data_IF_625704004208
#
_entry.id   IF_625704004208
#
_cell.length_a   1.000
_cell.length_b   1.000
_cell.length_c   1.000
_cell.angle_alpha   90.00
_cell.angle_beta   90.00
_cell.angle_gamma   90.00
#
_symmetry.space_group_name_H-M   'P 1'
#
loop_
_entity.id
_entity.type
_entity.pdbx_description
1 polymer ?
#
# COMPACT_ATOMS: atom_id res chain seq x y z
N UNK A 1 -34.30 -18.83 9.47
CA UNK A 1 -34.05 -19.85 9.38
C UNK A 1 -32.91 -20.13 10.17
N UNK A 2 -32.73 -21.06 10.54
CA UNK A 2 -31.97 -21.57 11.50
C UNK A 2 -30.84 -22.43 10.46
N UNK A 3 -29.92 -21.05 10.62
CA UNK A 3 -28.65 -21.88 9.84
C UNK A 3 -27.84 -22.74 10.43
N UNK A 4 -27.30 -23.83 10.30
CA UNK A 4 -26.43 -24.58 11.04
C UNK A 4 -24.93 -24.21 10.38
N UNK A 5 -24.12 -24.76 11.59
CA UNK A 5 -22.85 -24.35 11.20
C UNK A 5 -22.24 -25.59 10.09
N UNK A 6 -22.72 -26.71 9.92
CA UNK A 6 -22.46 -27.45 8.82
C UNK A 6 -22.26 -27.02 7.25
N UNK A 7 -23.09 -26.06 7.13
CA UNK A 7 -23.81 -25.76 5.82
C UNK A 7 -22.44 -24.57 5.20
N UNK A 8 -21.40 -24.42 6.51
CA UNK A 8 -20.42 -23.18 5.62
C UNK A 8 -19.30 -23.83 4.55
N UNK A 9 -19.15 -23.73 3.11
CA UNK A 9 -18.35 -23.90 3.10
C UNK A 9 -17.37 -23.09 2.22
N UNK A 10 -15.95 -23.46 1.75
CA UNK A 10 -14.98 -23.00 1.42
C UNK A 10 -15.14 -22.58 0.00
N UNK A 11 -15.68 -21.25 -0.30
CA UNK A 11 -15.40 -20.38 -1.57
C UNK A 11 -14.26 -19.43 -1.64
N UNK A 12 -14.01 -20.13 -3.36
CA UNK A 12 -13.22 -19.42 -4.32
C UNK A 12 -13.26 -17.65 -3.65
N UNK A 13 -12.40 -16.77 -3.44
CA UNK A 13 -13.04 -15.30 -3.20
C UNK A 13 -12.57 -14.84 -4.53
N UNK A 14 -12.36 -15.39 -5.55
CA UNK A 14 -12.52 -14.37 -6.97
C UNK A 14 -13.98 -14.95 -7.46
N UNK A 15 -14.62 -15.95 -7.09
CA UNK A 15 -16.30 -16.18 -7.26
C UNK A 15 -17.26 -14.98 -6.77
N UNK A 16 -16.71 -14.41 -5.97
CA UNK A 16 -17.74 -13.25 -4.48
C UNK A 16 -17.57 -12.18 -5.19
N UNK A 17 -19.23 -11.33 -5.45
CA UNK A 17 -19.23 -10.48 -5.69
C UNK A 17 -20.02 -9.19 -4.60
N UNK A 18 -19.03 -8.10 -4.54
CA UNK A 18 -19.54 -7.42 -3.76
C UNK A 18 -20.77 -5.99 -4.14
N UNK A 19 -21.86 -6.31 -3.75
CA UNK A 19 -23.01 -5.00 -4.00
C UNK A 19 -22.57 -3.99 -3.36
N UNK A 20 -22.22 -3.43 -1.98
CA UNK A 20 -21.80 -2.60 -1.45
C UNK A 20 -20.44 -1.93 -1.02
N UNK A 21 -20.54 -0.73 -1.10
CA UNK A 21 -18.88 -0.19 -0.65
C UNK A 21 -18.78 -0.24 0.87
N UNK A 22 -17.33 -0.84 1.21
CA UNK A 22 -17.06 -1.10 2.73
C UNK A 22 -15.90 0.28 3.04
N UNK A 23 -16.44 1.08 4.59
CA UNK A 23 -15.47 1.89 5.01
C UNK A 23 -14.11 1.29 5.75
N UNK A 24 -12.95 1.71 5.21
CA UNK A 24 -11.58 1.27 5.46
C UNK A 24 -11.70 0.84 7.06
N UNK A 25 -12.28 1.32 7.80
CA UNK A 25 -11.76 1.10 9.38
C UNK A 25 -12.84 -0.10 9.35
N UNK A 26 -13.96 -0.12 9.16
CA UNK A 26 -14.54 -1.41 8.98
C UNK A 26 -13.43 -2.85 8.42
N UNK A 27 -12.91 -2.42 7.70
CA UNK A 27 -11.90 -3.41 7.05
C UNK A 27 -11.10 -4.11 7.89
N UNK A 28 -10.23 -2.61 8.87
CA UNK A 28 -9.30 -2.58 8.98
C UNK A 28 -9.69 -3.54 10.59
N UNK A 29 -10.76 -3.39 11.08
CA UNK A 29 -11.21 -3.53 12.27
C UNK A 29 -11.36 -5.43 11.93
N UNK A 30 -11.64 -5.70 11.17
CA UNK A 30 -11.79 -7.06 11.02
C UNK A 30 -10.48 -8.17 10.79
N UNK A 31 -9.40 -7.04 9.83
CA UNK A 31 -8.08 -7.46 9.25
C UNK A 31 -7.33 -7.91 10.54
N UNK A 32 -7.32 -6.56 11.60
CA UNK A 32 -6.48 -6.47 13.04
C UNK A 32 -6.92 -7.78 13.53
N UNK A 33 -8.65 -8.24 13.68
CA UNK A 33 -8.87 -8.88 14.58
C UNK A 33 -8.31 -10.58 14.11
N UNK A 34 -8.61 -10.78 12.51
CA UNK A 34 -8.17 -11.80 12.23
C UNK A 34 -6.31 -12.13 12.13
N UNK A 35 -5.77 -11.28 11.77
CA UNK A 35 -4.41 -10.90 11.80
C UNK A 35 -3.58 -11.33 13.12
N UNK A 36 -4.19 -11.15 14.48
CA UNK A 36 -4.07 -11.22 15.85
C UNK A 36 -4.35 -12.80 16.25
N UNK A 37 -5.75 -12.91 16.17
CA UNK A 37 -5.85 -14.56 16.36
C UNK A 37 -5.73 -15.45 15.64
N UNK A 38 -5.24 -15.41 13.93
CA UNK A 38 -4.85 -16.31 13.33
C UNK A 38 -6.15 -16.87 13.11
N UNK A 39 -7.57 -16.16 13.24
CA UNK A 39 -8.95 -17.26 13.26
C UNK A 39 -9.70 -16.18 12.36
N UNK A 40 -10.77 -16.65 11.48
CA UNK A 40 -11.79 -15.74 11.37
C UNK A 40 -13.01 -16.36 11.81
N UNK A 41 -13.66 -15.92 12.40
CA UNK A 41 -15.18 -16.09 13.15
C UNK A 41 -16.26 -15.51 12.68
N UNK A 42 -15.94 -14.75 11.59
CA UNK A 42 -16.89 -14.14 10.66
C UNK A 42 -17.25 -14.57 9.31
N UNK A 43 -18.45 -15.61 9.24
CA UNK A 43 -19.26 -15.90 8.09
C UNK A 43 -19.17 -15.40 6.77
N UNK A 44 -19.13 -15.55 5.79
CA UNK A 44 -19.64 -14.60 4.97
C UNK A 44 -21.07 -15.23 4.24
N UNK A 45 -22.22 -14.33 3.96
CA UNK A 45 -23.30 -14.69 3.75
C UNK A 45 -23.62 -14.48 2.10
N UNK A 46 -23.50 -15.37 1.19
CA UNK A 46 -23.86 -14.83 -0.27
C UNK A 46 -24.68 -15.61 -1.07
N UNK A 47 -25.86 -14.97 -1.74
CA UNK A 47 -26.29 -15.39 -2.32
C UNK A 47 -26.22 -16.39 -3.45
N UNK A 48 -27.22 -17.44 -2.82
CA UNK A 48 -26.68 -18.98 -4.09
C UNK A 48 -26.46 -19.11 -5.09
N UNK A 49 -27.14 -17.93 -5.95
CA UNK A 49 -27.40 -18.31 -7.39
C UNK A 49 -26.22 -16.89 -8.21
N UNK A 50 -26.20 -15.55 -7.46
CA UNK A 50 -25.30 -15.04 -8.09
C UNK A 50 -23.64 -15.00 -7.73
N UNK A 51 -23.65 -15.62 -6.29
CA UNK A 51 -22.84 -15.20 -5.43
C UNK A 51 -22.25 -13.96 -5.42
N UNK A 52 -23.66 -13.44 -5.02
CA UNK A 52 -23.38 -11.83 -4.02
C UNK A 52 -23.26 -11.85 -2.53
N UNK A 53 -22.41 -11.23 -2.49
CA UNK A 53 -22.29 -10.92 -1.05
C UNK A 53 -23.23 -9.82 -0.43
N UNK A 54 -23.79 -10.63 0.69
CA UNK A 54 -25.38 -10.12 1.10
C UNK A 54 -25.01 -10.33 2.48
N UNK A 55 -23.93 -10.36 3.28
CA UNK A 55 -23.33 -10.07 4.34
C UNK A 55 -22.10 -10.13 5.19
N UNK A 56 -21.05 -9.80 5.45
CA UNK A 56 -19.83 -9.95 6.01
C UNK A 56 -18.55 -9.07 4.96
N UNK A 57 -19.30 -7.98 4.46
CA UNK A 57 -18.60 -6.78 3.43
C UNK A 57 -17.14 -6.86 4.28
N UNK A 58 -16.73 -6.59 5.73
CA UNK A 58 -15.92 -6.06 6.52
C UNK A 58 -14.61 -7.41 6.35
N UNK A 59 -15.37 -8.69 6.56
CA UNK A 59 -14.76 -9.50 6.69
C UNK A 59 -14.08 -9.85 5.48
N UNK A 60 -14.82 -10.22 4.42
CA UNK A 60 -14.58 -10.50 2.92
C UNK A 60 -13.20 -9.44 2.18
N UNK A 61 -13.46 -8.03 2.98
CA UNK A 61 -12.55 -7.65 1.65
C UNK A 61 -11.11 -7.41 3.09
N UNK A 62 -11.14 -7.53 4.10
CA UNK A 62 -10.48 -8.15 5.40
C UNK A 62 -9.50 -9.26 4.60
N UNK A 63 -10.25 -9.92 4.00
CA UNK A 63 -9.70 -11.83 3.69
C UNK A 63 -8.46 -11.42 2.38
N UNK A 64 -9.61 -10.54 1.15
CA UNK A 64 -8.70 -9.81 0.28
C UNK A 64 -7.43 -9.09 0.40
N UNK A 65 -7.12 -8.65 1.49
CA UNK A 65 -5.78 -7.92 2.00
C UNK A 65 -4.80 -8.81 2.54
N UNK A 66 -5.22 -9.45 3.23
CA UNK A 66 -4.41 -11.24 3.97
C UNK A 66 -4.17 -11.89 2.96
N UNK A 67 -4.92 -11.71 1.61
CA UNK A 67 -4.47 -12.45 0.55
C UNK A 67 -4.77 -14.13 0.77
N UNK A 68 -6.23 -14.11 1.27
CA UNK A 68 -6.39 -15.42 1.25
C UNK A 68 -7.06 -15.61 -0.20
N UNK A 69 -7.10 -17.19 -0.61
CA UNK A 69 -7.78 -17.76 -1.99
C UNK A 69 -8.99 -18.57 -1.72
N UNK A 70 -9.43 -18.78 -0.57
CA UNK A 70 -10.85 -19.08 0.15
C UNK A 70 -11.06 -18.64 0.50
N UNK A 71 -12.52 -18.51 1.43
CA UNK A 71 -12.82 -17.47 2.07
C UNK A 71 -14.47 -18.74 3.02
N UNK A 72 -14.48 -18.81 4.08
CA UNK A 72 -15.57 -19.59 4.52
C UNK A 72 -17.52 -18.42 4.30
N UNK A 73 -18.03 -19.65 3.60
CA UNK A 73 -19.43 -18.55 2.83
C UNK A 73 -20.37 -19.27 3.12
N UNK A 74 -21.64 -18.95 4.00
CA UNK A 74 -22.89 -19.55 3.67
C UNK A 74 -23.69 -18.99 2.44
N UNK A 75 -24.04 -19.95 1.26
CA UNK A 75 -24.95 -19.28 0.47
C UNK A 75 -26.34 -19.48 1.18
N UNK A 76 -27.37 -18.56 0.56
CA UNK A 76 -28.35 -18.55 1.14
C UNK A 76 -29.59 -17.83 -0.20
N UNK A 77 -30.64 -18.40 -0.83
CA UNK A 77 -31.30 -17.96 -1.27
C UNK A 77 -31.74 -16.42 -0.91
N UNK A 78 -31.47 -15.42 -1.48
CA UNK A 78 -32.23 -14.27 -0.78
C UNK A 78 -33.19 -13.74 -1.25
N UNK A 79 -34.18 -14.39 -1.79
CA UNK A 79 -35.61 -14.65 -1.60
C UNK A 79 -35.98 -14.77 -0.39
N UNK A 80 -35.51 -15.95 0.30
CA UNK A 80 -35.96 -16.44 1.81
C UNK A 80 -35.35 -15.82 3.01
N UNK A 81 -34.77 -14.48 2.64
CA UNK A 81 -33.97 -13.58 4.04
C UNK A 81 -34.60 -12.50 4.23
N UNK A 82 -34.45 -11.98 5.00
CA UNK A 82 -35.35 -11.03 5.10
C UNK A 82 -34.01 -9.73 5.61
N UNK A 83 -34.35 -8.40 4.75
CA UNK A 83 -33.55 -7.76 4.36
C UNK A 83 -33.90 -6.31 5.15
N UNK A 84 -33.51 -5.20 5.98
CA UNK A 84 -33.50 -4.22 6.45
C UNK A 84 -32.71 -3.25 6.04
N UNK A 85 -33.71 -1.95 5.31
CA UNK A 85 -32.72 -0.99 4.89
C UNK A 85 -32.11 -0.09 6.13
N UNK A 86 -31.18 0.40 5.61
CA UNK A 86 -29.99 1.12 7.11
C UNK A 86 -30.23 2.76 6.99
N UNK A 87 -30.52 3.51 5.75
CA UNK A 87 -31.10 4.79 6.23
C UNK A 87 -32.41 5.08 5.47
N UNK A 88 -33.13 5.86 5.51
CA UNK A 88 -34.51 6.25 5.17
C UNK A 88 -34.96 6.40 3.92
N UNK A 89 -34.32 6.89 2.85
CA UNK A 89 -34.55 7.89 1.56
C UNK A 89 -34.43 6.93 0.59
N UNK A 90 -34.08 5.65 0.82
CA UNK A 90 -33.93 4.90 -0.98
C UNK A 90 -34.73 3.38 -0.90
N UNK A 91 -35.64 2.75 -1.33
CA UNK A 91 -35.90 1.41 -1.22
C UNK A 91 -34.78 0.57 -1.74
N UNK A 92 -34.39 -0.14 -0.71
CA UNK A 92 -33.25 -1.12 -0.99
C UNK A 92 -34.23 -2.49 -0.89
N UNK A 93 -34.28 -2.97 -2.33
CA UNK A 93 -35.07 -3.90 -3.27
C UNK A 93 -33.73 -4.93 -3.17
N UNK A 94 -34.40 -6.11 -3.16
CA UNK A 94 -33.61 -7.52 -3.66
C UNK A 94 -32.72 -7.76 -4.89
N UNK A 95 -33.66 -6.83 -5.86
CA UNK A 95 -33.26 -6.80 -7.03
C UNK A 95 -32.12 -6.18 -7.21
N UNK A 96 -32.50 -4.59 -6.50
CA UNK A 96 -31.44 -3.54 -6.65
C UNK A 96 -30.01 -4.10 -5.80
N UNK A 97 -30.00 -5.09 -5.22
CA UNK A 97 -29.06 -5.37 -4.49
C UNK A 97 -28.04 -7.05 -5.45
N UNK A 98 -28.95 -7.11 -5.87
CA UNK A 98 -28.40 -8.18 -6.79
C UNK A 98 -27.59 -7.20 -8.04
N UNK A 99 -28.05 -6.67 -8.33
CA UNK A 99 -28.05 -5.48 -9.71
C UNK A 99 -26.24 -4.96 -9.48
N UNK A 100 -26.64 -4.43 -8.20
CA UNK A 100 -25.48 -3.51 -7.46
C UNK A 100 -24.03 -4.55 -7.65
N UNK A 101 -24.26 -5.85 -7.06
CA UNK A 101 -23.21 -7.36 -6.97
C UNK A 101 -22.83 -7.47 -8.17
N UNK A 102 -23.45 -7.63 -9.20
CA UNK A 102 -23.31 -8.65 -11.05
C UNK A 102 -22.87 -7.38 -11.94
N UNK A 103 -23.59 -5.75 -11.98
CA UNK A 103 -23.69 -5.50 -12.72
C UNK A 103 -23.81 -3.53 -12.85
N UNK A 104 -24.35 -3.94 -11.59
CA UNK A 104 -24.54 -2.28 -11.07
C UNK A 104 -23.85 -1.42 -10.53
N UNK A 105 -24.01 -0.34 -10.19
CA UNK A 105 -23.27 0.95 -9.44
C UNK A 105 -23.24 0.07 -7.92
N UNK A 106 -22.03 0.26 -6.59
CA UNK A 106 -22.18 -0.96 -5.44
C UNK A 106 -23.06 0.59 -4.57
N UNK A 107 -23.65 -0.05 -4.22
CA UNK A 107 -24.21 0.40 -2.71
C UNK A 107 -23.85 1.25 -1.79
N UNK A 108 -24.31 2.95 -1.38
CA UNK A 108 -23.48 3.12 -0.12
C UNK A 108 -23.31 2.64 1.00
N UNK A 109 -22.12 2.38 1.89
CA UNK A 109 -21.49 1.54 2.89
C UNK A 109 -23.22 2.08 3.96
N UNK A 110 -23.01 0.81 4.41
CA UNK A 110 -24.29 0.12 5.12
C UNK A 110 -25.75 0.85 4.64
N UNK A 111 -26.28 0.22 3.64
CA UNK A 111 -27.35 0.67 2.80
C UNK A 111 -28.29 -0.31 3.01
N UNK A 112 -28.07 -1.89 3.64
CA UNK A 112 -28.69 -2.74 4.28
C UNK A 112 -28.11 -3.82 5.06
N UNK A 113 -28.99 -4.65 5.97
CA UNK A 113 -28.62 -5.65 6.89
C UNK A 113 -29.38 -6.87 6.40
N UNK A 114 -28.99 -7.70 6.60
CA UNK A 114 -29.36 -9.17 7.01
C UNK A 114 -30.05 -9.45 8.24
N UNK A 115 -31.62 -9.37 8.35
CA UNK A 115 -31.96 -10.12 9.82
C UNK A 115 -31.67 -11.52 10.12
N UNK A 116 -30.20 -11.88 10.57
CA UNK A 116 -30.51 -13.25 10.81
C UNK A 116 -29.51 -13.47 12.04
N UNK A 117 -29.91 -14.58 12.89
CA UNK A 117 -29.19 -15.17 14.11
C UNK A 117 -27.78 -14.61 14.22
N UNK A 118 -27.20 -14.41 15.30
CA UNK A 118 -25.91 -14.04 15.21
C UNK A 118 -25.09 -15.98 15.20
N UNK A 119 -24.33 -15.95 14.12
CA UNK A 119 -23.66 -17.12 13.83
C UNK A 119 -21.95 -16.68 13.83
N UNK A 120 -21.28 -17.98 14.72
CA UNK A 120 -19.97 -18.07 14.16
C UNK A 120 -19.03 -18.75 13.74
N UNK A 121 -18.39 -18.78 13.42
CA UNK A 121 -17.07 -19.58 12.56
C UNK A 121 -16.09 -19.89 13.43
N UNK A 122 -15.24 -21.24 13.33
CA UNK A 122 -13.57 -20.77 13.65
C UNK A 122 -13.11 -21.40 12.85
N UNK A 123 -12.31 -20.91 11.64
CA UNK A 123 -11.59 -21.05 10.77
C UNK A 123 -9.75 -20.44 10.92
N UNK A 124 -9.34 -21.66 10.84
CA UNK A 124 -8.14 -20.84 10.94
C UNK A 124 -7.74 -20.19 9.36
N UNK A 125 -7.08 -19.14 10.04
CA UNK A 125 -6.74 -18.11 8.12
C UNK A 125 -5.85 -18.27 7.67
N UNK A 126 -4.94 -19.55 8.29
CA UNK A 126 -3.81 -20.09 7.47
C UNK A 126 -4.08 -21.31 6.26
N UNK A 127 -5.06 -21.73 7.03
CA UNK A 127 -6.22 -22.37 5.51
C UNK A 127 -6.71 -22.15 4.64
N UNK A 128 -6.86 -20.86 4.59
CA UNK A 128 -7.49 -19.89 3.75
C UNK A 128 -6.78 -19.17 2.70
N UNK A 129 -4.97 -19.30 3.07
CA UNK A 129 -4.21 -18.84 2.20
C UNK A 129 -3.67 -19.92 1.54
N UNK A 130 -3.28 -19.86 -0.38
CA UNK A 130 -2.77 -20.88 -0.87
C UNK A 130 -1.71 -21.00 -0.13
N UNK A 131 -0.93 -22.16 -0.16
CA UNK A 131 0.64 -22.65 -0.75
C UNK A 131 1.07 -22.15 -1.79
N UNK A 132 1.34 -21.00 -2.02
CA UNK A 132 2.40 -20.33 -3.26
C UNK A 132 3.09 -21.55 -3.63
N UNK A 133 3.06 -22.14 -4.76
CA UNK A 133 4.03 -23.20 -5.34
C UNK A 133 4.28 -22.00 -6.44
N UNK A 134 5.67 -21.16 -5.97
CA UNK A 134 6.74 -20.30 -6.74
C UNK A 134 7.08 -20.77 -7.80
N UNK A 135 7.20 -21.86 -8.24
CA UNK A 135 7.77 -22.71 -9.21
C UNK A 135 8.08 -22.29 -10.54
N UNK A 136 7.44 -21.41 -11.48
CA UNK A 136 7.47 -20.63 -12.21
C UNK A 136 8.46 -19.13 -11.74
N UNK A 137 8.32 -18.62 -10.85
CA UNK A 137 9.45 -17.78 -10.27
C UNK A 137 10.79 -17.90 -9.82
N UNK A 138 11.27 -18.87 -10.15
CA UNK A 138 12.45 -19.47 -9.61
C UNK A 138 13.71 -18.39 -10.83
N UNK A 139 13.49 -18.86 -12.20
CA UNK A 139 13.78 -18.24 -12.82
C UNK A 139 13.60 -16.68 -13.73
N UNK A 140 13.01 -16.46 -13.12
CA UNK A 140 12.03 -14.84 -13.28
C UNK A 140 11.99 -14.59 -14.91
N UNK A 141 10.96 -15.50 -15.06
CA UNK A 141 10.68 -15.63 -16.21
C UNK A 141 8.80 -14.68 -16.03
N UNK A 142 8.62 -13.98 -17.10
CA UNK A 142 7.24 -13.14 -16.68
C UNK A 142 6.64 -13.52 -18.53
N UNK A 143 5.01 -13.56 -18.14
CA UNK A 143 4.26 -13.57 -19.27
C UNK A 143 3.87 -11.58 -20.24
N UNK A 144 4.40 -10.67 -19.28
CA UNK A 144 3.70 -9.29 -19.23
C UNK A 144 4.61 -8.34 -18.57
N UNK A 145 5.13 -7.13 -19.06
CA UNK A 145 5.76 -6.30 -18.81
C UNK A 145 4.95 -5.82 -16.55
N UNK A 146 3.65 -6.03 -17.22
CA UNK A 146 2.97 -5.75 -16.08
C UNK A 146 3.09 -6.85 -14.96
N UNK A 147 3.33 -8.00 -14.96
CA UNK A 147 3.48 -9.52 -14.40
C UNK A 147 5.57 -9.18 -13.60
N UNK A 148 6.12 -8.55 -14.25
CA UNK A 148 7.49 -8.14 -13.44
C UNK A 148 7.72 -7.28 -12.46
N UNK A 149 6.29 -6.79 -12.74
CA UNK A 149 6.25 -5.84 -11.26
C UNK A 149 5.54 -7.20 -9.95
N UNK A 150 4.07 -7.27 -10.09
CA UNK A 150 3.49 -8.41 -8.77
C UNK A 150 3.69 -9.48 -8.90
N UNK A 151 4.52 -10.00 -9.78
CA UNK A 151 5.12 -11.37 -9.78
C UNK A 151 6.28 -11.57 -9.01
N UNK A 152 6.78 -10.59 -9.35
CA UNK A 152 8.41 -10.42 -8.74
C UNK A 152 8.38 -10.19 -7.49
N UNK A 153 7.68 -9.78 -6.76
CA UNK A 153 7.48 -10.10 -5.40
C UNK A 153 7.54 -11.26 -4.68
N UNK A 154 8.14 -10.70 -3.30
CA UNK A 154 8.90 -9.65 -2.54
C UNK A 154 9.93 -9.14 -2.88
N UNK A 155 9.84 -7.90 -2.90
CA UNK A 155 11.42 -6.83 -2.93
C UNK A 155 12.52 -8.06 -2.16
N UNK A 156 13.68 -7.29 -2.65
CA UNK A 156 14.97 -8.14 -1.49
C UNK A 156 14.84 -7.55 0.00
N UNK A 157 15.08 -8.32 1.13
CA UNK A 157 15.22 -7.70 2.32
C UNK A 157 16.89 -8.74 2.64
N UNK A 158 17.70 -7.88 3.16
CA UNK A 158 18.96 -7.92 3.06
C UNK A 158 19.76 -7.59 4.32
N UNK A 159 20.38 -8.28 5.20
CA UNK A 159 21.48 -8.15 5.95
C UNK A 159 22.35 -7.08 5.94
N UNK A 160 22.87 -6.17 6.72
CA UNK A 160 23.28 -4.95 6.39
C UNK A 160 24.16 -5.08 7.73
N UNK A 161 25.94 -6.07 6.91
CA UNK A 161 27.06 -6.13 8.00
C UNK A 161 27.70 -4.93 8.83
N UNK A 162 28.05 -4.20 8.22
CA UNK A 162 28.21 -2.97 8.66
C UNK A 162 27.63 -2.87 10.13
N UNK A 163 26.00 -2.55 10.12
CA UNK A 163 25.30 -2.08 11.38
C UNK A 163 24.97 -4.04 12.43
N UNK A 164 25.17 -4.87 11.90
CA UNK A 164 24.74 -6.10 12.75
C UNK A 164 25.95 -5.99 13.17
N UNK A 165 25.86 -6.75 14.43
CA UNK A 165 26.65 -7.00 16.08
C UNK A 165 26.16 -8.52 16.03
N UNK A 166 26.58 -9.08 17.22
CA UNK A 166 26.53 -10.48 18.09
C UNK A 166 24.83 -10.37 18.15
N UNK A 167 24.36 -9.42 19.02
CA UNK A 167 22.97 -9.19 19.53
C UNK A 167 21.99 -8.10 18.74
N UNK A 168 22.21 -7.70 17.79
CA UNK A 168 21.66 -6.93 16.56
C UNK A 168 22.16 -7.16 15.25
N UNK A 169 20.74 -7.39 14.65
CA UNK A 169 20.61 -7.82 13.37
C UNK A 169 19.81 -6.14 12.47
N UNK A 170 20.16 -6.32 11.74
CA UNK A 170 20.31 -4.74 11.03
C UNK A 170 19.92 -5.19 9.25
N UNK A 171 18.37 -5.05 9.05
CA UNK A 171 17.95 -5.64 7.78
C UNK A 171 17.66 -4.16 6.54
N UNK A 172 17.91 -4.41 5.49
CA UNK A 172 17.40 -3.32 4.63
C UNK A 172 16.23 -3.80 3.57
N UNK A 173 15.11 -3.57 3.28
CA UNK A 173 14.00 -3.84 2.53
C UNK A 173 13.75 -2.90 1.22
N UNK A 174 14.47 -3.32 0.57
CA UNK A 174 14.82 -2.86 -1.02
C UNK A 174 14.03 -2.78 -1.63
N UNK A 175 13.35 -1.43 -2.08
CA UNK A 175 12.32 -1.15 -2.77
C UNK A 175 12.78 -0.92 -4.11
N UNK A 176 13.89 -0.22 -4.57
CA UNK A 176 14.37 -0.14 -5.79
C UNK A 176 14.56 -1.29 -6.51
N UNK A 177 14.15 -2.01 -5.99
CA UNK A 177 13.31 -3.53 -6.92
C UNK A 177 12.57 -3.77 -7.31
N UNK A 178 11.57 -2.72 -7.05
CA UNK A 178 10.97 -2.19 -8.35
C UNK A 178 10.97 -2.15 -9.91
N UNK A 179 10.68 -2.31 -10.57
CA UNK A 179 10.87 -2.34 -12.18
C UNK A 179 11.20 -1.22 -12.67
N UNK A 180 10.02 -0.07 -12.50
CA UNK A 180 9.40 0.73 -13.19
C UNK A 180 10.19 2.56 -12.71
N UNK A 181 9.62 2.88 -11.64
CA UNK A 181 10.05 3.62 -11.01
C UNK A 181 11.73 3.39 -10.11
N UNK A 182 12.34 2.46 -10.18
CA UNK A 182 13.09 1.64 -9.15
C UNK A 182 12.86 2.11 -7.79
N UNK A 183 11.35 2.56 -7.64
CA UNK A 183 11.21 2.45 -6.19
C UNK A 183 9.52 2.08 -5.52
N UNK A 184 9.33 2.00 -4.33
CA UNK A 184 8.38 1.57 -3.83
C UNK A 184 7.25 2.25 -4.31
N UNK A 185 7.08 2.96 -4.90
CA UNK A 185 5.72 3.62 -5.50
C UNK A 185 5.50 3.28 -6.77
N UNK A 186 6.08 2.21 -7.45
CA UNK A 186 5.06 1.22 -8.15
C UNK A 186 4.42 0.44 -7.90
N UNK A 187 4.61 0.09 -6.61
CA UNK A 187 3.56 -0.44 -5.80
C UNK A 187 1.71 0.17 -5.71
N UNK A 188 2.30 1.66 -5.63
CA UNK A 188 1.10 2.37 -5.72
C UNK A 188 0.28 2.56 -6.50
N UNK A 189 1.17 3.02 -7.85
CA UNK A 189 0.63 3.38 -9.04
C UNK A 189 0.01 2.24 -9.44
N UNK A 190 0.60 0.71 -9.68
CA UNK A 190 -0.37 -0.33 -9.55
C UNK A 190 -1.22 -0.76 -8.99
N UNK A 191 -1.29 -0.16 -7.93
CA UNK A 191 -2.67 -0.68 -6.95
C UNK A 191 -3.75 0.56 -7.10
N UNK A 192 -3.26 1.81 -7.42
CA UNK A 192 -4.09 2.87 -7.61
C UNK A 192 -5.33 2.60 -9.13
N UNK A 193 -4.35 2.27 -10.24
CA UNK A 193 -4.68 1.93 -11.80
C UNK A 193 -5.47 0.62 -11.61
N UNK A 194 -4.83 -0.83 -10.86
CA UNK A 194 -5.72 -1.28 -10.71
C UNK A 194 -7.30 -1.50 -9.86
N UNK A 195 -7.52 -0.34 -8.86
CA UNK A 195 -8.69 -0.12 -8.11
C UNK A 195 -9.26 0.71 -9.43
N UNK A 196 -8.98 1.58 -9.93
CA UNK A 196 -9.23 2.48 -11.24
C UNK A 196 -10.52 1.55 -12.35
N UNK A 197 -9.90 0.37 -12.52
CA UNK A 197 -10.11 -0.78 -13.39
C UNK A 197 -11.10 -1.56 -12.77
N UNK A 198 -11.28 -2.08 -11.92
CA UNK A 198 -12.10 -3.03 -11.04
C UNK A 198 -13.40 -1.64 -10.78
N UNK A 199 -13.50 -0.63 -10.21
CA UNK A 199 -14.55 0.48 -10.45
C UNK A 199 -14.83 1.15 -11.73
N UNK A 200 -14.32 0.35 -12.58
CA UNK A 200 -14.55 1.22 -14.47
C UNK A 200 -14.78 2.66 -14.06
N UNK A 201 -13.29 3.17 -13.57
CA UNK A 201 -13.31 4.94 -13.44
C UNK A 201 -11.90 4.84 -13.99
N UNK A 202 -11.49 3.58 -14.65
CA UNK A 202 -10.68 4.15 -15.67
C UNK A 202 -10.61 4.86 -16.92
N UNK A 203 -9.96 6.05 -16.96
CA UNK A 203 -10.27 7.28 -18.40
C UNK A 203 -8.60 7.12 -19.47
N UNK A 204 -8.93 7.28 -20.66
CA UNK A 204 -7.96 7.57 -21.52
C UNK A 204 -6.44 8.36 -21.05
N UNK A 205 -6.70 9.21 -20.23
CA UNK A 205 -5.84 10.15 -19.91
C UNK A 205 -6.09 10.29 -17.99
N UNK A 206 -4.56 10.15 -17.62
CA UNK A 206 -4.67 10.04 -16.28
C UNK A 206 -3.47 11.66 -16.11
N UNK A 207 -4.11 12.04 -15.28
CA UNK A 207 -3.64 13.88 -14.61
C UNK A 207 -3.35 13.21 -12.73
N UNK A 208 -1.78 13.87 -13.01
CA UNK A 208 -1.44 13.66 -11.13
C UNK A 208 -0.43 14.87 -10.62
N UNK A 209 -0.83 15.46 -9.49
CA UNK A 209 0.37 15.81 -8.70
C UNK A 209 1.51 14.78 -8.04
N UNK A 210 2.66 15.19 -8.39
CA UNK A 210 3.78 14.59 -8.07
C UNK A 210 5.01 15.08 -7.76
N UNK A 211 6.09 14.13 -6.54
CA UNK A 211 7.23 14.15 -6.59
C UNK A 211 8.30 13.75 -7.17
N UNK A 212 8.18 12.76 -7.78
CA UNK A 212 8.83 12.21 -9.24
C UNK A 212 8.52 11.02 -9.02
N UNK A 213 8.47 10.21 -8.21
CA UNK A 213 8.64 8.57 -8.13
C UNK A 213 7.27 7.94 -8.29
N UNK A 214 6.25 8.66 -8.54
CA UNK A 214 4.92 8.58 -8.70
C UNK A 214 4.84 8.49 -10.22
N UNK A 215 5.30 9.69 -10.11
CA UNK A 215 4.52 10.23 -11.91
C UNK A 215 5.48 8.70 -12.49
N UNK A 216 6.68 8.96 -12.24
CA UNK A 216 7.32 7.56 -13.03
C UNK A 216 6.83 6.39 -13.33
N UNK A 217 6.41 5.83 -11.88
CA UNK A 217 5.52 4.72 -11.62
C UNK A 217 4.17 4.36 -12.50
N UNK A 218 3.58 6.29 -12.40
CA UNK A 218 2.51 5.72 -12.91
C UNK A 218 2.25 5.94 -14.32
N UNK A 219 3.12 7.08 -14.99
CA UNK A 219 3.62 6.99 -16.25
C UNK A 219 3.92 5.37 -17.01
N UNK A 220 4.86 4.64 -16.38
CA UNK A 220 5.41 3.45 -17.12
C UNK A 220 4.15 2.70 -17.00
N UNK A 221 3.10 2.31 -15.96
CA UNK A 221 1.92 1.57 -16.18
C UNK A 221 0.99 2.30 -17.18
N UNK A 222 0.65 3.83 -17.10
CA UNK A 222 -0.13 3.84 -17.95
C UNK A 222 0.14 3.66 -19.36
N UNK A 223 1.01 3.96 -19.78
CA UNK A 223 1.78 3.57 -21.24
C UNK A 223 1.60 2.33 -21.27
N UNK A 224 1.87 1.11 -20.81
CA UNK A 224 1.56 -0.54 -20.34
C UNK A 224 0.08 -0.27 -21.11
N UNK A 225 -0.87 0.57 -20.52
CA UNK A 225 -2.85 0.32 -20.95
C UNK A 225 -2.50 1.16 -22.03
N UNK A 226 -1.79 2.13 -22.74
CA UNK A 226 -2.28 3.27 -23.43
C UNK A 226 -2.65 4.05 -23.50
N UNK A 227 -2.62 4.88 -21.74
CA UNK A 227 -3.54 5.84 -20.73
C UNK A 227 -1.91 7.16 -21.33
N UNK A 228 -2.41 8.03 -21.50
CA UNK A 228 -1.66 9.19 -21.75
C UNK A 228 -1.49 9.68 -20.53
N UNK A 229 -0.28 10.51 -20.17
CA UNK A 229 0.26 10.58 -18.63
C UNK A 229 0.16 12.14 -18.90
N UNK A 230 -0.51 13.13 -17.81
CA UNK A 230 -0.02 14.64 -17.04
C UNK A 230 0.25 14.93 -15.99
N UNK A 231 1.81 15.45 -15.21
CA UNK A 231 1.71 15.29 -14.20
C UNK A 231 1.93 16.78 -14.16
N UNK A 232 2.21 16.52 -12.65
CA UNK A 232 2.20 18.12 -12.15
C UNK A 232 3.16 18.56 -10.93
N UNK A 233 4.43 18.83 -11.38
CA UNK A 233 5.45 19.18 -10.04
C UNK A 233 5.54 20.38 -9.89
N UNK A 234 5.75 20.27 -8.83
CA UNK A 234 6.10 21.34 -8.21
C UNK A 234 7.67 22.45 -8.77
N UNK A 235 7.58 23.91 -8.85
CA UNK A 235 8.67 24.19 -9.00
C UNK A 235 10.21 24.11 -8.57
N UNK A 236 10.13 24.01 -7.02
CA UNK A 236 11.19 23.64 -6.28
C UNK A 236 11.21 22.48 -6.18
N UNK A 237 10.93 20.85 -7.08
CA UNK A 237 11.95 20.07 -7.05
C UNK A 237 12.51 20.03 -7.94
N UNK A 238 13.68 19.09 -8.10
CA UNK A 238 14.62 19.10 -8.83
C UNK A 238 14.82 18.63 -10.63
N UNK A 239 14.95 19.14 -11.57
CA UNK A 239 14.54 19.51 -12.91
C UNK A 239 15.13 17.82 -13.65
N UNK A 240 15.88 17.35 -12.92
CA UNK A 240 16.93 16.04 -13.50
C UNK A 240 15.68 14.83 -13.67
N UNK A 241 15.16 15.10 -12.99
CA UNK A 241 13.72 13.93 -13.01
C UNK A 241 12.79 14.39 -14.18
N UNK A 242 12.98 15.47 -15.03
CA UNK A 242 11.81 15.41 -16.19
C UNK A 242 12.42 15.13 -17.07
N UNK A 243 13.73 14.43 -17.30
CA UNK A 243 14.20 13.81 -18.42
C UNK A 243 13.98 12.37 -18.33
N UNK A 244 13.55 11.74 -17.56
CA UNK A 244 13.19 10.52 -17.01
C UNK A 244 11.82 10.31 -17.31
N UNK A 245 10.77 11.39 -17.69
CA UNK A 245 9.45 11.74 -17.76
C UNK A 245 9.13 12.25 -18.84
N UNK A 246 10.08 13.01 -20.21
CA UNK A 246 10.06 13.10 -20.99
C UNK A 246 10.43 12.02 -21.44
N UNK A 247 11.49 11.13 -21.24
CA UNK A 247 11.60 9.83 -21.75
C UNK A 247 10.72 9.24 -21.65
N UNK A 248 9.64 8.78 -21.28
CA UNK A 248 8.34 8.07 -20.69
C UNK A 248 7.46 8.77 -21.49
N UNK A 249 7.49 9.75 -22.08
CA UNK A 249 6.39 10.58 -22.90
C UNK A 249 5.09 11.09 -22.06
N UNK A 250 5.70 11.58 -20.94
CA UNK A 250 4.14 11.86 -20.04
C UNK A 250 5.03 14.06 -20.29
N UNK A 251 3.36 14.54 -20.37
CA UNK A 251 3.51 15.68 -20.61
C UNK A 251 3.48 16.61 -19.51
N UNK A 252 4.23 17.14 -18.60
CA UNK A 252 4.86 17.74 -17.75
C UNK A 252 4.51 18.84 -17.21
N UNK A 253 3.66 19.87 -16.48
CA UNK A 253 3.70 20.95 -16.52
C UNK A 253 4.28 21.31 -14.46
N UNK A 254 5.21 22.52 -14.90
CA UNK A 254 5.52 22.73 -13.31
C UNK A 254 4.79 23.53 -12.81
N UNK A 255 4.35 23.73 -11.38
CA UNK A 255 3.62 24.60 -10.97
C UNK A 255 4.34 25.53 -9.97
N UNK A 256 3.95 26.70 -9.21
CA UNK A 256 4.77 27.49 -9.01
C UNK A 256 3.97 27.07 -7.49
N UNK A 257 4.14 26.71 -7.15
CA UNK A 257 3.76 26.08 -5.21
C UNK A 257 5.12 25.40 -4.81
N UNK A 258 5.11 25.37 -3.58
CA UNK A 258 6.54 24.54 -2.46
C UNK A 258 6.23 23.02 -2.37
N UNK A 259 4.88 22.43 -2.42
CA UNK A 259 4.53 21.05 -1.91
C UNK A 259 3.77 20.66 -3.29
N UNK A 260 3.66 19.62 -3.34
CA UNK A 260 3.16 19.26 -4.41
C UNK A 260 1.39 18.53 -4.03
N UNK A 261 1.14 18.63 -2.35
CA UNK A 261 -0.31 18.80 -2.25
C UNK A 261 -1.06 20.09 -2.90
N UNK A 262 -0.03 21.30 -2.53
CA UNK A 262 -0.63 21.99 -2.90
C UNK A 262 -1.04 22.44 -4.23
N UNK A 263 -0.81 21.38 -5.17
CA UNK A 263 -1.24 21.06 -6.57
C UNK A 263 -2.73 20.95 -6.42
N UNK A 264 -3.21 19.54 -5.65
CA UNK A 264 -3.92 18.95 -5.91
C UNK A 264 -5.54 19.65 -6.53
N UNK A 265 -6.08 20.08 -5.76
CA UNK A 265 -7.56 21.14 -6.50
C UNK A 265 -6.99 21.76 -8.03
N UNK A 266 -5.83 22.02 -8.53
CA UNK A 266 -5.80 22.53 -9.46
C UNK A 266 -5.75 21.57 -10.80
N UNK A 267 -5.31 20.14 -10.35
CA UNK A 267 -5.56 19.15 -10.54
C UNK A 267 -6.48 18.18 -10.74
N UNK A 268 -7.58 18.31 -9.87
CA UNK A 268 -8.79 18.16 -10.04
C UNK A 268 -9.66 18.59 -11.17
N UNK A 269 -9.56 19.57 -10.89
CA UNK A 269 -10.59 21.16 -11.68
C UNK A 269 -9.65 20.86 -13.11
N UNK A 270 -8.68 20.72 -13.30
CA UNK A 270 -8.17 20.30 -14.85
C UNK A 270 -8.31 18.61 -15.30
N UNK A 271 -8.25 17.36 -14.57
CA UNK A 271 -8.28 16.22 -15.10
C UNK A 271 -10.02 16.28 -15.11
N UNK A 272 -10.78 17.09 -14.79
CA UNK A 272 -12.29 16.78 -14.80
C UNK A 272 -12.51 18.11 -16.14
N UNK A 273 -12.37 19.05 -16.46
CA UNK A 273 -11.92 19.90 -17.72
C UNK A 273 -12.02 18.74 -18.96
N UNK A 274 -10.40 17.67 -18.99
CA UNK A 274 -10.59 17.00 -19.93
C UNK A 274 -11.18 15.81 -20.07
N UNK A 275 -11.98 15.49 -19.24
CA UNK A 275 -12.44 13.96 -18.58
C UNK A 275 -10.96 12.75 -18.54
N UNK A 276 -10.07 13.45 -17.72
CA UNK A 276 -9.30 12.49 -17.30
C UNK A 276 -9.06 11.83 -15.60
N UNK A 277 -8.77 10.71 -16.00
CA UNK A 277 -8.52 10.38 -14.33
C UNK A 277 -7.56 11.03 -13.51
N UNK A 278 -7.71 11.22 -12.02
CA UNK A 278 -6.86 11.51 -11.25
C UNK A 278 -7.20 10.67 -10.23
N UNK A 279 -6.05 10.22 -9.92
CA UNK A 279 -5.97 8.85 -8.70
C UNK A 279 -5.46 9.44 -7.33
N UNK A 280 -4.79 10.91 -6.93
CA UNK A 280 -4.41 11.20 -5.88
C UNK A 280 -4.10 10.35 -4.60
N UNK A 281 -3.00 10.14 -4.94
CA UNK A 281 -2.21 9.36 -4.18
C UNK A 281 -2.01 9.64 -2.69
N UNK A 282 -2.68 10.58 -2.35
CA UNK A 282 -2.41 11.55 -1.02
C UNK A 282 -3.77 10.46 -0.16
N UNK A 283 -5.02 10.57 -1.02
CA UNK A 283 -6.00 10.67 -0.60
C UNK A 283 -6.51 8.64 -1.15
N UNK A 284 -5.85 8.39 -1.66
CA UNK A 284 -6.95 6.87 -2.58
C UNK A 284 -6.30 5.88 -1.90
N UNK A 285 -6.90 5.44 -0.60
CA UNK A 285 -6.33 4.15 -0.05
C UNK A 285 -6.21 2.98 -0.73
N UNK A 286 -6.26 3.22 -2.11
CA UNK A 286 -5.92 1.44 -2.53
C UNK A 286 -3.85 1.87 -2.57
N UNK A 287 -3.40 3.29 -2.05
CA UNK A 287 -1.82 3.31 -1.57
C UNK A 287 -1.70 2.66 -0.16
N UNK A 288 -2.55 2.99 0.61
CA UNK A 288 -2.03 2.29 1.85
C UNK A 288 -2.58 0.84 1.94
N UNK A 289 -3.39 0.16 1.45
CA UNK A 289 -4.29 -1.00 1.03
C UNK A 289 -3.04 -2.09 0.35
N UNK A 290 -2.10 -1.34 -0.96
CA UNK A 290 -1.36 -2.30 -1.70
C UNK A 290 0.08 -2.71 -0.18
N UNK A 291 0.22 -1.43 0.06
CA UNK A 291 1.32 -1.88 1.33
C UNK A 291 1.18 -2.66 2.48
N UNK A 292 -0.01 -2.59 3.03
CA UNK A 292 -0.61 -3.60 4.12
C UNK A 292 -0.82 -4.97 3.16
N UNK A 293 -1.44 -5.33 2.01
CA UNK A 293 -1.30 -6.25 1.41
C UNK A 293 0.08 -7.09 0.97
N UNK A 294 0.74 -6.34 0.20
CA UNK A 294 2.56 -6.86 0.32
C UNK A 294 3.60 -6.33 0.84
N UNK A 295 3.94 -4.58 1.29
CA UNK A 295 4.92 -4.69 1.90
C UNK A 295 5.39 -4.76 3.00
N UNK A 296 4.38 -4.91 4.69
CA UNK A 296 4.05 -5.18 5.35
C UNK A 296 3.87 -6.97 5.29
N UNK A 297 3.17 -7.38 4.71
CA UNK A 297 3.11 -9.02 5.09
C UNK A 297 4.54 -9.43 4.17
N UNK A 298 5.07 -9.17 3.41
CA UNK A 298 6.15 -9.39 3.00
C UNK A 298 7.59 -9.22 3.90
N UNK A 299 7.88 -7.93 4.66
CA UNK A 299 8.52 -8.15 5.50
C UNK A 299 8.41 -9.40 6.69
N UNK A 300 7.27 -9.12 7.12
CA UNK A 300 6.94 -10.27 8.37
C UNK A 300 7.45 -11.59 7.54
N UNK A 301 7.07 -12.37 6.15
CA UNK A 301 6.69 -13.50 5.78
C UNK A 301 8.64 -13.87 5.85
N UNK A 302 9.50 -12.55 5.04
CA UNK A 302 11.18 -12.88 5.17
C UNK A 302 11.36 -12.65 6.19
N UNK A 303 11.29 -12.25 7.75
CA UNK A 303 11.59 -12.04 8.79
C UNK A 303 10.74 -13.81 9.24
N UNK A 304 10.34 -13.87 9.46
CA UNK A 304 9.57 -15.38 9.61
C UNK A 304 10.34 -16.30 9.39
N UNK A 305 10.52 -16.75 7.37
CA UNK A 305 11.96 -17.59 7.34
C UNK A 305 12.83 -17.70 7.69
N UNK A 306 13.52 -16.38 8.30
CA UNK A 306 14.50 -16.76 9.10
C UNK A 306 14.63 -17.05 10.83
N UNK A 307 13.07 -16.98 11.09
CA UNK A 307 12.85 -16.98 12.73
C UNK A 307 13.20 -16.03 13.51
N UNK A 308 12.91 -15.16 12.29
CA UNK A 308 13.41 -13.32 13.38
C UNK A 308 12.04 -12.91 13.68
N UNK A 309 11.95 -11.89 14.65
CA UNK A 309 11.29 -10.91 14.73
C UNK A 309 11.65 -9.74 15.19
N UNK A 310 10.67 -8.67 14.13
CA UNK A 310 11.01 -7.61 14.28
C UNK A 310 11.08 -6.57 15.96
N UNK A 311 12.54 -5.45 15.90
CA UNK A 311 12.38 -4.93 17.65
C UNK A 311 11.76 -3.74 17.66
N UNK A 312 12.51 -3.04 15.55
CA UNK A 312 11.69 -2.16 15.36
C UNK A 312 11.96 -2.16 13.27
N UNK A 313 11.24 -1.13 13.18
CA UNK A 313 10.97 -0.77 11.92
C UNK A 313 10.74 0.59 11.64
N UNK A 314 11.74 1.17 10.65
CA UNK A 314 12.38 2.43 10.53
C UNK A 314 11.75 2.93 8.91
N UNK A 315 11.20 3.63 8.30
CA UNK A 315 11.03 4.22 7.39
C UNK A 315 10.34 5.86 7.18
N UNK A 316 10.74 5.94 5.98
CA UNK A 316 10.32 7.86 5.61
C UNK A 316 9.06 8.06 5.55
N UNK A 317 8.62 9.08 5.84
CA UNK A 317 6.97 9.60 6.11
C UNK A 317 7.07 10.28 4.64
N UNK A 318 6.73 9.83 3.29
CA UNK A 318 6.16 11.03 2.56
C UNK A 318 4.55 11.05 2.59
N UNK A 319 3.51 9.92 1.59
CA UNK A 319 2.33 9.99 1.61
C UNK A 319 1.86 9.21 3.09
N UNK A 320 2.37 9.29 3.43
CA UNK A 320 2.52 8.02 4.82
C UNK A 320 2.16 6.68 4.66
N UNK A 321 1.27 6.37 3.57
CA UNK A 321 0.91 4.99 3.15
C UNK A 321 1.55 3.98 3.25
N UNK A 322 2.36 3.62 2.76
CA UNK A 322 3.76 2.33 3.86
C UNK A 322 4.09 2.10 5.02
N UNK A 323 4.37 3.09 5.62
CA UNK A 323 4.81 3.00 6.78
C UNK A 323 3.53 3.04 8.09
N UNK A 324 2.56 3.65 7.24
CA UNK A 324 1.20 3.32 8.20
C UNK A 324 0.50 1.81 8.01
N UNK A 325 0.77 1.63 6.67
CA UNK A 325 0.37 -0.01 6.38
C UNK A 325 1.17 -0.64 7.53
N UNK A 326 2.36 -0.44 7.36
CA UNK A 326 3.81 -1.63 8.16
C UNK A 326 3.72 -1.25 10.02
N UNK A 327 3.08 -0.04 10.32
CA UNK A 327 2.64 -0.31 11.80
C UNK A 327 1.30 -0.62 11.56
N UNK A 328 0.44 -0.73 10.87
CA UNK A 328 -1.09 -1.29 11.46
C UNK A 328 -1.00 -2.53 11.74
N UNK A 329 -0.07 -3.23 10.26
CA UNK A 329 0.36 -4.82 9.85
C UNK A 329 0.64 -5.12 11.61
N UNK A 330 2.11 -4.53 11.98
CA UNK A 330 3.03 -4.88 13.23
C UNK A 330 2.57 -4.43 14.63
N UNK A 331 1.66 -3.33 14.65
CA UNK A 331 1.25 -3.21 15.96
C UNK A 331 -0.16 -4.47 16.53
N UNK A 332 -0.81 -4.93 14.73
CA UNK A 332 -1.33 -5.82 14.89
C UNK A 332 -1.23 -7.15 15.47
N UNK A 333 -0.84 -7.15 15.27
CA UNK A 333 0.54 -9.03 14.85
C UNK A 333 0.95 -9.01 16.81
N UNK A 334 1.56 -8.27 16.81
CA UNK A 334 2.98 -7.85 17.90
C UNK A 334 2.51 -7.15 19.00
N UNK A 335 1.83 -6.23 18.38
CA UNK A 335 1.27 -4.96 19.26
C UNK A 335 2.73 -4.01 19.98
N UNK A 336 2.99 -4.12 21.30
CA UNK A 336 4.36 -2.99 21.76
C UNK A 336 5.82 -3.71 21.34
N UNK A 337 5.52 -5.19 21.39
CA UNK A 337 6.53 -5.79 21.18
C UNK A 337 7.78 -5.39 20.09
N UNK A 338 7.11 -4.57 19.08
CA UNK A 338 7.77 -4.14 18.19
C UNK A 338 7.41 -2.38 18.30
N UNK A 339 8.57 -1.63 17.75
CA UNK A 339 8.52 -0.21 17.76
C UNK A 339 8.42 -0.12 16.28
N UNK A 340 7.57 1.34 16.00
CA UNK A 340 7.07 1.66 14.36
C UNK A 340 7.74 2.94 14.44
N UNK A 341 8.96 3.48 13.62
CA UNK A 341 9.38 5.05 13.88
C UNK A 341 9.54 5.76 12.24
N UNK A 342 8.91 6.97 12.43
CA UNK A 342 8.55 7.32 11.15
C UNK A 342 10.24 8.18 11.15
N UNK A 343 10.23 8.84 9.89
CA UNK A 343 11.07 10.15 9.79
C UNK A 343 11.02 10.97 8.96
N UNK A 344 10.91 12.10 9.12
CA UNK A 344 10.39 13.39 8.51
C UNK A 344 11.93 14.59 8.57
N UNK A 345 12.24 15.17 7.49
CA UNK A 345 13.05 16.13 7.40
C UNK A 345 12.74 17.42 8.81
N UNK A 346 14.25 17.56 9.28
CA UNK A 346 14.04 18.66 10.25
C UNK A 346 13.32 19.90 9.39
N UNK A 347 12.62 20.59 10.15
CA UNK A 347 12.38 22.28 10.43
C UNK A 347 13.07 22.77 9.25
N UNK A 348 12.73 23.52 7.94
CA UNK A 348 13.59 24.09 6.71
C UNK A 348 14.06 23.37 6.03
N UNK A 349 14.52 21.39 6.02
CA UNK A 349 15.15 21.31 5.66
C UNK A 349 13.87 20.21 4.46
N UNK A 350 14.78 19.69 3.22
CA UNK A 350 13.88 19.12 2.13
C UNK A 350 14.77 17.95 2.04
N UNK A 351 14.22 17.22 1.89
CA UNK A 351 14.33 15.52 1.87
C UNK A 351 14.02 14.91 0.73
N UNK A 352 14.09 14.37 -0.40
CA UNK A 352 13.49 14.16 -1.82
C UNK A 352 12.63 12.84 -0.95
N UNK A 353 11.25 12.95 -1.07
CA UNK A 353 10.47 11.72 -1.27
C UNK A 353 9.93 11.41 0.47
N UNK A 354 10.18 12.74 1.21
CA UNK A 354 9.66 12.46 2.90
C UNK A 354 9.47 13.86 2.58
N UNK A 355 8.32 14.02 3.77
CA UNK A 355 7.83 15.43 4.66
C UNK A 355 7.34 15.27 5.97
N UNK A 356 6.80 16.37 6.42
CA UNK A 356 6.63 16.80 7.48
C UNK A 356 5.22 16.60 7.82
N UNK A 357 5.19 15.37 9.11
CA UNK A 357 3.31 15.12 9.22
C UNK A 357 2.91 16.54 9.35
N UNK A 358 3.06 17.66 9.91
CA UNK A 358 2.57 18.33 9.72
C UNK A 358 1.09 18.89 8.88
N UNK A 359 2.43 18.55 7.83
CA UNK A 359 2.00 19.27 6.18
C UNK A 359 0.67 17.83 5.70
N UNK A 360 0.16 17.60 7.06
CA UNK A 360 -1.26 16.29 6.63
C UNK A 360 -1.40 15.03 5.78
N UNK A 361 -1.07 14.28 6.48
CA UNK A 361 -0.58 12.97 5.99
C UNK A 361 -1.89 12.09 6.94
N UNK A 362 -3.35 11.55 5.56
CA UNK A 362 -4.04 11.00 5.91
C UNK A 362 -4.38 9.73 6.33
N UNK A 363 -3.55 8.78 6.51
CA UNK A 363 -3.30 7.09 7.01
C UNK A 363 -2.32 7.52 8.61
N UNK A 364 -1.60 8.91 8.59
CA UNK A 364 -0.46 8.43 9.37
C UNK A 364 -1.70 8.62 11.04
N UNK A 365 -2.72 9.32 10.90
CA UNK A 365 -3.80 9.23 11.69
C UNK A 365 -4.88 8.17 12.25
N UNK A 366 -4.19 7.27 11.32
CA UNK A 366 -5.36 5.76 11.67
C UNK A 366 -4.54 4.68 12.44
N UNK A 367 -3.05 4.83 12.62
CA UNK A 367 -2.68 3.98 13.26
C UNK A 367 -1.49 4.99 13.86
N UNK A 368 -0.50 3.97 14.77
CA UNK A 368 0.29 4.45 16.01
C UNK A 368 1.87 4.34 15.44
N UNK A 369 2.58 5.32 15.63
CA UNK A 369 4.05 5.37 15.48
C UNK A 369 4.55 5.80 16.94
N UNK A 370 5.60 4.76 17.13
CA UNK A 370 6.22 4.73 18.81
C UNK A 370 7.02 6.41 18.51
N UNK A 371 7.69 6.75 17.16
CA UNK A 371 8.28 7.80 17.51
C UNK A 371 8.27 8.44 15.96
N UNK A 372 8.46 9.85 16.07
CA UNK A 372 9.15 10.50 14.46
C UNK A 372 10.21 11.25 14.70
N UNK A 373 11.14 10.91 13.82
CA UNK A 373 12.88 11.61 14.03
C UNK A 373 12.90 12.33 13.01
N UNK A 374 13.39 13.20 12.91
CA UNK A 374 13.87 14.73 12.37
C UNK A 374 15.28 14.49 11.99
N UNK A 375 15.24 14.86 10.68
CA UNK A 375 16.50 14.42 10.42
C UNK A 375 17.01 15.32 8.84
N UNK A 376 18.35 16.21 9.09
CA UNK A 376 18.59 16.80 8.10
C UNK A 376 18.54 16.37 6.84
N UNK A 377 19.30 17.46 5.90
CA UNK A 377 19.40 17.16 4.43
C UNK A 377 20.60 16.45 4.49
N UNK A 378 21.72 17.32 5.10
CA UNK A 378 22.88 16.61 5.42
C UNK A 378 23.51 15.26 5.92
N UNK A 379 22.46 14.56 6.42
CA UNK A 379 22.50 13.73 7.78
C UNK A 379 22.10 13.01 6.88
N UNK A 380 20.74 12.82 5.91
CA UNK A 380 20.32 11.76 4.80
C UNK A 380 21.69 11.62 4.02
N UNK A 381 22.08 12.80 2.98
CA UNK A 381 23.51 12.46 1.96
C UNK A 381 24.43 11.55 3.09
N UNK A 382 24.85 11.83 4.00
CA UNK A 382 25.88 11.11 4.89
C UNK A 382 25.24 9.57 5.24
N UNK A 383 24.40 9.51 5.76
CA UNK A 383 23.22 7.95 5.59
C UNK A 383 23.57 7.32 4.41
N UNK A 384 23.18 8.18 3.05
CA UNK A 384 23.36 6.88 2.23
C UNK A 384 24.72 6.97 1.43
N UNK A 385 25.45 7.85 1.96
CA UNK A 385 27.12 7.55 1.53
C UNK A 385 28.04 6.67 2.06
N UNK A 386 27.50 6.35 3.64
CA UNK A 386 27.86 5.45 4.43
C UNK A 386 27.39 4.26 3.98
N UNK A 387 26.43 3.57 3.38
CA UNK A 387 25.75 2.63 3.04
C UNK A 387 26.45 2.52 2.04
N UNK A 388 26.75 2.89 0.91
CA UNK A 388 27.50 2.91 -0.11
C UNK A 388 29.00 2.03 0.06
N UNK A 389 29.66 3.02 0.89
CA UNK A 389 30.83 2.56 1.46
C UNK A 389 31.04 1.41 1.92
N UNK A 390 30.13 1.38 3.35
CA UNK A 390 30.29 0.25 4.11
C UNK A 390 29.46 -1.32 3.53
N UNK A 391 28.64 -1.36 2.41
CA UNK A 391 27.39 -2.65 2.13
C UNK A 391 28.00 -2.40 0.42
N UNK A 392 28.17 -1.30 -0.37
CA UNK A 392 28.46 -1.35 -1.37
C UNK A 392 26.89 -1.04 -2.05
N UNK A 393 25.95 -0.67 -1.53
CA UNK A 393 25.05 -0.73 -2.22
C UNK A 393 24.66 1.04 -1.78
N UNK A 394 24.54 1.60 -3.37
CA UNK A 394 23.88 3.00 -3.36
C UNK A 394 22.45 3.61 -3.30
N UNK A 395 21.74 3.81 -2.38
CA UNK A 395 20.79 3.89 -1.76
C UNK A 395 20.28 5.57 -2.00
N UNK A 396 19.05 6.01 -1.94
CA UNK A 396 18.24 7.63 -2.33
C UNK A 396 18.23 8.01 -0.95
N UNK A 397 18.17 9.24 -1.07
CA UNK A 397 17.82 10.23 0.28
C UNK A 397 17.23 10.08 0.90
N UNK A 398 16.30 9.32 0.95
CA UNK A 398 15.40 9.36 1.79
C UNK A 398 15.42 7.69 2.97
N UNK A 399 16.35 7.12 2.24
CA UNK A 399 16.42 5.74 2.90
C UNK A 399 17.87 6.39 3.48
N UNK A 400 18.75 7.49 3.25
CA UNK A 400 19.96 7.69 3.94
C UNK A 400 19.49 8.42 5.40
N UNK A 401 18.58 9.25 4.95
CA UNK A 401 17.96 9.45 6.42
C UNK A 401 17.17 8.64 7.22
N UNK A 402 16.33 7.14 6.82
CA UNK A 402 16.65 6.13 7.53
C UNK A 402 17.59 5.39 8.42
N UNK A 403 18.64 5.77 8.01
CA UNK A 403 19.72 5.34 8.25
C UNK A 403 20.41 5.91 9.61
N UNK A 404 20.23 7.85 8.92
CA UNK A 404 20.59 8.86 10.27
C UNK A 404 19.85 8.22 11.18
N UNK A 405 18.40 8.38 11.24
CA UNK A 405 17.47 7.90 11.60
C UNK A 405 17.83 6.41 13.35
N UNK A 406 18.33 5.80 12.45
CA UNK A 406 18.71 4.43 13.01
C UNK A 406 19.51 4.44 14.08
N UNK A 407 20.56 5.29 13.26
CA UNK A 407 21.81 5.39 14.03
C UNK A 407 21.51 6.46 15.59
N UNK A 408 20.52 7.40 15.25
CA UNK A 408 20.34 8.10 16.56
C UNK A 408 19.68 7.19 17.81
N UNK A 409 18.53 6.48 16.89
CA UNK A 409 17.35 5.92 18.06
C UNK A 409 18.12 4.05 18.65
N UNK A 410 18.82 3.80 17.81
CA UNK A 410 19.37 2.24 18.04
C UNK A 410 20.28 2.30 19.13
N UNK A 411 20.12 1.68 20.37
CA UNK A 411 20.57 2.12 21.77
C UNK A 411 20.68 0.72 22.09
N UNK A 412 19.70 -0.37 21.80
CA UNK A 412 19.49 -1.53 22.39
C UNK A 412 19.56 -2.75 21.36
N UNK A 413 19.73 -4.04 21.64
CA UNK A 413 20.07 -5.36 20.72
C UNK A 413 18.40 -5.86 20.41
N UNK A 414 19.01 -6.11 19.01
CA UNK A 414 17.33 -6.43 18.78
C UNK A 414 17.32 -6.59 17.38
N UNK A 415 16.42 -6.76 16.72
CA UNK A 415 16.04 -6.84 15.10
C UNK A 415 16.08 -5.49 14.43
N UNK A 416 16.57 -4.77 13.35
CA UNK A 416 15.91 -3.49 12.75
C UNK A 416 15.57 -4.28 11.40
N UNK A 417 14.75 -3.10 11.07
CA UNK A 417 14.11 -3.34 9.72
C UNK A 417 14.35 -1.92 9.75
N UNK A 418 14.90 -1.22 8.14
CA UNK A 418 15.25 -0.13 7.67
C UNK A 418 14.44 -0.20 6.21
N UNK A 419 13.39 0.48 5.90
CA UNK A 419 12.66 1.12 4.95
C UNK A 419 13.67 1.27 3.95
N UNK A 420 13.90 0.98 2.49
CA UNK A 420 14.78 2.13 1.36
C UNK A 420 13.73 1.91 0.29
N UNK A 421 13.14 3.49 0.16
CA UNK A 421 12.31 3.44 -0.97
C UNK A 421 12.64 3.28 -2.16
N UNK A 422 14.29 3.83 -2.60
CA UNK A 422 14.78 3.74 -3.75
C UNK A 422 16.30 4.02 -3.66
N UNK A 423 16.84 4.27 -5.02
CA UNK A 423 18.17 3.52 -4.95
C UNK A 423 18.63 5.39 -5.38
N UNK A 424 19.74 5.51 -4.90
CA UNK A 424 20.66 6.95 -5.05
C UNK A 424 21.33 7.13 -6.37
N UNK A 425 21.07 6.78 -7.76
CA UNK A 425 21.59 6.81 -8.64
C UNK A 425 20.57 8.13 -9.10
N UNK A 426 19.77 8.39 -9.09
CA UNK A 426 18.73 9.70 -9.29
C UNK A 426 18.88 10.91 -8.35
N UNK A 427 20.03 11.01 -7.57
CA UNK A 427 20.61 11.54 -6.95
C UNK A 427 21.74 12.40 -6.63
N UNK A 428 22.37 11.98 -8.05
CA UNK A 428 23.77 12.54 -8.48
C UNK A 428 24.38 13.66 -8.24
N UNK A 429 23.32 14.79 -8.66
CA UNK A 429 23.27 16.32 -7.99
C UNK A 429 23.15 16.50 -6.57
N UNK A 430 22.37 16.29 -6.19
CA UNK A 430 22.96 16.23 -4.29
C UNK A 430 23.78 15.80 -3.70
N UNK A 431 24.14 14.33 -4.46
CA UNK A 431 25.73 14.02 -3.97
C UNK A 431 26.61 14.65 -4.72
N UNK A 432 27.01 15.23 -5.91
CA UNK A 432 28.01 16.15 -6.22
C UNK A 432 28.01 17.56 -5.54
N UNK A 433 26.94 18.10 -5.13
CA UNK A 433 27.10 19.51 -4.61
C UNK A 433 27.92 18.88 -3.05
N UNK A 434 27.32 17.90 -2.43
CA UNK A 434 27.78 17.74 -1.25
C UNK A 434 29.19 17.57 -1.34
N UNK A 435 29.08 16.28 -1.82
CA UNK A 435 31.02 16.15 -2.15
C UNK A 435 31.87 17.12 -2.48
N UNK A 436 31.61 18.24 -2.45
CA UNK A 436 32.41 19.34 -3.49
C UNK A 436 32.73 18.99 -4.38
N UNK A 437 32.60 18.03 -5.19
CA UNK A 437 32.73 17.55 -6.67
C UNK A 437 33.03 18.73 -7.53
N UNK A 438 34.28 19.34 -7.24
CA UNK A 438 33.97 21.32 -8.88
C UNK A 438 33.87 19.85 -9.73
N UNK A 439 33.55 20.20 -10.57
CA UNK A 439 33.01 20.19 -12.32
C UNK A 439 34.32 20.97 -12.87
#
# INVERSE_FOLDING_TARGET
>A
MDLLKSDVELIDIELIKTAMQTKLEEVLASYSRFLKTGIVDIPLILDNSTNVLLSGYAAFHALELLSAKRVPALKVDINHVKIQPTPSNMEITKDIIIHAGVNGPKLPPNSFRLKLEPFKIKVPLKDLMAHVEKSKNVLKVFDSTLELLYENWPTPLVKLKSFSKANQSVWAKLESYNPFSNSIKDRVGWSMIVEAMRSGTLKKALYEATSTNTGIALTSIANILGIKSKLFIPEAIQKASDIYLDVLGADVVRLPVGLTVEALDKVDAEAKAHDAMHLNQFENDANFKVHLKYTAREIDEQLESLKLKPTCIIGGLGTSGHMSAISFYFKSKYGDSVKVVGVQPAPNEVIPGIRRVETGMKWYHMVRFDEVVDVTQSEAIEGAIKIARNEGLLIGLSAGAVVSAFQKIAKKPGVYVLIFPDSGYKYAEQFGEYLSIRH
#
